data_IF_521953976249
#
_entry.id   IF_521953976249
#
_cell.length_a   1.000
_cell.length_b   1.000
_cell.length_c   1.000
_cell.angle_alpha   90.00
_cell.angle_beta   90.00
_cell.angle_gamma   90.00
#
_symmetry.space_group_name_H-M   'P 1'
#
loop_
_entity.id
_entity.type
_entity.pdbx_description
1 polymer ?
#
# COMPACT_ATOMS: atom_id res chain seq x y z
N UNK A 1 0.71 0.04 -16.36
CA UNK A 1 0.34 0.31 -14.88
C UNK A 1 1.34 1.15 -14.08
N UNK A 2 0.65 1.32 -12.91
CA UNK A 2 1.12 2.41 -11.57
C UNK A 2 1.59 1.78 -10.55
N UNK A 3 2.36 1.74 -9.86
CA UNK A 3 2.45 1.51 -8.63
C UNK A 3 2.38 1.92 -7.49
N UNK A 4 1.30 2.07 -6.31
CA UNK A 4 0.94 3.11 -5.48
C UNK A 4 1.38 2.62 -3.96
N UNK A 5 1.77 3.42 -3.02
CA UNK A 5 2.08 2.99 -2.01
C UNK A 5 1.42 4.22 -0.83
N UNK A 6 0.53 3.10 -0.29
CA UNK A 6 -0.09 4.18 0.81
C UNK A 6 0.53 4.40 2.33
N UNK A 7 0.36 5.10 2.99
CA UNK A 7 0.89 5.16 4.60
C UNK A 7 -0.02 5.25 5.64
N UNK A 8 -0.47 4.44 6.00
CA UNK A 8 -1.35 3.98 6.70
C UNK A 8 -0.95 3.03 7.69
N UNK A 9 -1.16 3.22 9.27
CA UNK A 9 -1.13 2.40 10.29
C UNK A 9 -1.34 1.30 10.51
N UNK A 10 -0.45 0.27 10.91
CA UNK A 10 -0.69 -1.60 10.50
C UNK A 10 -1.96 -1.80 10.96
N UNK A 11 -2.81 -1.84 12.15
CA UNK A 11 -4.23 -2.09 12.48
C UNK A 11 -5.06 -1.75 11.56
N UNK A 12 -5.32 -0.69 10.79
CA UNK A 12 -6.02 -0.03 9.46
C UNK A 12 -5.51 -0.96 8.32
N UNK A 13 -4.13 -0.99 7.74
CA UNK A 13 -3.89 -1.98 6.85
C UNK A 13 -4.46 -3.10 7.51
N UNK A 14 -4.34 -3.86 8.10
CA UNK A 14 -4.69 -5.57 8.92
C UNK A 14 -6.45 -5.50 8.58
N UNK A 15 -7.18 -4.37 9.03
CA UNK A 15 -8.52 -4.54 8.64
C UNK A 15 -8.90 -4.10 7.35
N UNK A 16 -8.15 -3.02 6.58
CA UNK A 16 -7.78 -3.09 4.95
C UNK A 16 -8.26 -4.70 4.04
N UNK A 17 -7.25 -5.66 4.75
CA UNK A 17 -6.44 -6.42 3.90
C UNK A 17 -7.69 -7.77 4.38
N UNK A 18 -8.15 -7.67 5.39
CA UNK A 18 -9.06 -8.45 5.74
C UNK A 18 -10.41 -8.45 4.85
N UNK A 19 -10.75 -7.09 4.56
CA UNK A 19 -11.68 -7.00 3.64
C UNK A 19 -11.84 -6.86 2.30
N UNK A 20 -10.03 -7.00 1.48
CA UNK A 20 -10.19 -7.00 0.48
C UNK A 20 -9.84 -5.76 0.09
N UNK A 21 -9.75 -4.74 0.70
CA UNK A 21 -9.91 -3.01 0.27
C UNK A 21 -8.75 -2.07 0.16
N UNK A 22 -8.27 -1.15 -0.42
CA UNK A 22 -8.10 -0.10 -0.37
C UNK A 22 -8.40 0.92 -0.17
N UNK A 23 -8.08 1.78 1.32
CA UNK A 23 -8.54 2.83 1.68
C UNK A 23 -7.58 3.67 2.09
N UNK A 24 -7.20 5.00 1.14
CA UNK A 24 -6.58 5.81 1.32
C UNK A 24 -6.74 7.19 1.86
N UNK A 25 -5.73 8.15 2.46
CA UNK A 25 -6.22 9.51 2.48
C UNK A 25 -7.14 10.28 3.43
N UNK A 26 -7.97 9.30 4.48
CA UNK A 26 -8.65 9.45 5.28
C UNK A 26 -9.86 9.04 4.67
N UNK A 27 -9.90 8.09 3.55
CA UNK A 27 -11.32 7.78 3.09
C UNK A 27 -11.86 8.61 2.01
N UNK A 28 -10.99 9.75 1.50
CA UNK A 28 -11.38 10.67 0.29
C UNK A 28 -11.51 9.72 -0.87
N UNK A 29 -11.90 10.28 -1.78
CA UNK A 29 -12.48 9.47 -3.51
C UNK A 29 -11.36 9.59 -4.62
N UNK A 30 -10.77 10.85 -4.46
CA UNK A 30 -10.11 12.22 -5.56
C UNK A 30 -9.08 10.83 -5.35
N UNK A 31 -7.51 10.85 -4.62
CA UNK A 31 -6.44 9.62 -4.68
C UNK A 31 -6.60 8.05 -5.44
N UNK A 32 -8.00 7.38 -4.69
CA UNK A 32 -8.60 6.34 -5.63
C UNK A 32 -8.87 6.09 -7.04
N UNK A 33 -9.31 7.38 -7.17
CA UNK A 33 -9.95 7.32 -9.07
C UNK A 33 -8.72 7.28 -9.56
N UNK A 34 -7.72 7.88 -9.70
CA UNK A 34 -6.31 7.64 -9.90
C UNK A 34 -5.54 6.42 -10.59
N UNK A 35 -6.06 5.49 -9.44
CA UNK A 35 -5.43 4.12 -9.23
C UNK A 35 -6.74 3.50 -10.57
N UNK A 36 -5.90 2.57 -11.13
CA UNK A 36 -6.27 1.98 -11.81
C UNK A 36 -6.76 0.15 -11.83
N UNK A 37 -7.59 -0.32 -12.47
CA UNK A 37 -7.84 -1.90 -12.20
C UNK A 37 -5.95 -2.51 -12.91
N UNK A 38 -5.50 -3.30 -12.05
CA UNK A 38 -3.69 -4.18 -12.26
C UNK A 38 -2.98 -2.99 -11.91
N UNK A 39 -3.31 -1.90 -11.24
CA UNK A 39 -1.90 -1.58 -11.01
C UNK A 39 -1.84 -1.95 -9.12
N UNK A 40 -0.32 -1.50 -9.06
CA UNK A 40 0.56 -2.26 -7.98
C UNK A 40 -0.36 -1.18 -6.62
N UNK A 41 -0.25 -2.19 -5.80
CA UNK A 41 -0.82 -1.61 -4.08
C UNK A 41 0.25 -2.06 -3.53
N UNK A 42 1.10 -1.12 -2.53
CA UNK A 42 1.99 -1.63 -1.27
C UNK A 42 0.68 -1.09 0.00
N UNK A 43 1.04 -0.74 0.93
CA UNK A 43 1.18 -0.60 2.57
C UNK A 43 2.52 -0.18 3.27
N UNK A 44 2.90 0.69 3.48
CA UNK A 44 3.90 1.25 4.62
C UNK A 44 3.03 1.67 5.30
N UNK A 45 3.56 1.28 6.46
CA UNK A 45 3.17 1.59 8.13
C UNK A 45 4.34 1.98 8.89
N UNK A 46 4.54 3.71 9.39
CA UNK A 46 5.36 4.23 9.67
C UNK A 46 4.97 3.55 11.37
N UNK A 47 3.88 3.10 11.76
CA UNK A 47 3.25 3.01 12.96
C UNK A 47 2.21 1.91 13.39
N UNK A 48 2.09 1.45 14.45
CA UNK A 48 1.25 0.13 14.38
C UNK A 48 0.12 0.24 14.44
N UNK A 49 -0.30 1.36 15.59
CA UNK A 49 -1.63 1.87 16.00
C UNK A 49 -1.23 3.81 15.54
N UNK A 50 -2.49 4.34 15.30
CA UNK A 50 -3.13 5.24 14.69
C UNK A 50 -3.67 6.51 16.12
N UNK A 51 -2.93 7.37 16.90
CA UNK A 51 -2.00 8.51 16.26
C UNK A 51 -0.59 8.01 16.77
N UNK A 52 -0.99 7.13 17.98
CA UNK A 52 0.40 6.77 19.45
C UNK A 52 0.86 5.90 19.38
N UNK A 53 0.61 4.78 18.53
CA UNK A 53 1.16 3.29 18.27
C UNK A 53 2.93 3.56 18.06
N UNK A 54 3.46 2.66 18.70
CA UNK A 54 4.80 2.67 18.50
C UNK A 54 5.56 2.30 17.12
N UNK A 55 6.74 3.29 16.85
CA UNK A 55 6.93 3.06 15.79
C UNK A 55 7.40 1.73 14.90
N UNK A 56 6.83 1.85 13.66
CA UNK A 56 6.68 0.02 12.99
C UNK A 56 8.17 0.41 11.68
N UNK A 57 7.53 1.38 10.96
CA UNK A 57 8.59 1.87 9.44
C UNK A 57 8.62 0.63 8.61
N UNK A 58 7.76 -0.38 8.22
CA UNK A 58 7.47 -1.17 7.60
C UNK A 58 6.44 -1.27 6.46
N UNK A 59 6.92 -2.11 5.19
CA UNK A 59 5.54 -2.41 4.17
C UNK A 59 5.03 -3.71 4.80
N UNK A 60 3.59 -3.15 5.09
CA UNK A 60 2.34 -4.48 6.07
C UNK A 60 2.00 -4.92 4.83
N UNK A 61 1.25 -4.77 3.65
CA UNK A 61 0.37 -5.77 2.80
C UNK A 61 1.19 -5.30 1.00
N UNK A 62 0.79 -6.01 0.42
CA UNK A 62 1.41 -5.53 -0.98
C UNK A 62 -0.11 -6.35 -1.79
N UNK A 63 -0.90 -6.18 -2.91
CA UNK A 63 -1.43 -6.94 -3.80
C UNK A 63 -1.82 -5.73 -4.69
N UNK A 64 -2.74 -6.03 -5.84
CA UNK A 64 -3.11 -5.57 -6.92
C UNK A 64 -4.55 -4.98 -6.83
N UNK A 65 -4.89 -3.84 -7.71
CA UNK A 65 -6.20 -3.77 -7.79
C UNK A 65 -6.72 -4.06 -8.49
N UNK A 66 -8.13 -4.84 -8.25
CA UNK A 66 -9.16 -5.45 -8.83
C UNK A 66 -9.71 -4.84 -9.84
N UNK A 67 -10.60 -5.22 -10.76
CA UNK A 67 -11.52 -4.40 -11.43
C UNK A 67 -12.58 -4.10 -10.65
N UNK A 68 -13.10 -3.38 -11.35
CA UNK A 68 -14.39 -2.14 -10.85
C UNK A 68 -14.02 -0.82 -10.12
N UNK A 69 -15.44 -0.69 -10.10
CA UNK A 69 -14.71 1.39 -9.75
C UNK A 69 -15.00 1.65 -7.99
N UNK A 70 -14.44 3.06 -8.18
CA UNK A 70 -14.37 3.40 -6.29
C UNK A 70 -15.89 3.28 -5.82
N UNK A 71 -15.99 2.66 -4.84
CA UNK A 71 -17.11 2.94 -4.21
C UNK A 71 -16.86 3.52 -2.96
N UNK A 72 -18.16 4.00 -2.18
CA UNK A 72 -18.41 4.68 -1.00
C UNK A 72 -18.92 3.79 -0.07
N UNK A 73 -18.52 3.13 1.19
CA UNK A 73 -19.00 2.62 2.05
C UNK A 73 -19.45 3.66 2.93
N UNK A 74 -20.03 2.60 4.29
CA UNK A 74 -20.54 3.52 5.20
C UNK A 74 -20.06 2.50 6.50
N UNK A 75 -19.33 2.72 7.73
CA UNK A 75 -18.92 2.33 8.86
C UNK A 75 -19.54 3.63 9.77
N UNK A 76 -20.73 3.35 10.34
CA UNK A 76 -20.98 4.42 11.45
C UNK A 76 -21.93 5.69 10.40
N UNK A 77 -21.11 6.84 10.98
CA UNK A 77 -21.30 8.40 10.58
C UNK A 77 -20.23 8.22 9.36
N UNK A 78 -18.83 7.61 9.37
CA UNK A 78 -17.68 7.33 8.40
C UNK A 78 -18.09 7.40 7.14
N UNK A 79 -18.23 7.59 6.01
CA UNK A 79 -18.42 6.91 4.58
C UNK A 79 -17.27 7.00 4.06
N UNK A 80 -16.17 6.08 3.82
CA UNK A 80 -14.87 6.25 3.45
C UNK A 80 -15.04 5.71 1.80
N UNK A 81 -14.70 6.44 1.02
CA UNK A 81 -13.98 5.59 -0.58
C UNK A 81 -13.26 4.57 -0.26
N UNK A 82 -13.80 3.61 -0.77
CA UNK A 82 -12.71 2.42 -1.18
C UNK A 82 -12.67 1.90 -2.53
N UNK A 83 -11.50 0.99 -2.65
CA UNK A 83 -11.29 -0.14 -3.98
C UNK A 83 -11.27 -1.58 -3.69
N UNK A 84 -11.45 -2.20 -4.46
CA UNK A 84 -11.17 -3.51 -4.28
C UNK A 84 -9.22 -3.90 -4.71
N UNK A 85 -9.04 -4.55 -3.84
CA UNK A 85 -7.08 -5.49 -4.10
C UNK A 85 -7.13 -6.61 -3.52
N UNK A 86 -6.84 -7.30 -4.75
CA UNK A 86 -6.51 -8.62 -4.20
C UNK A 86 -5.13 -8.44 -3.80
N UNK A 87 -5.00 -8.90 -2.22
CA UNK A 87 -3.84 -8.72 -1.47
C UNK A 87 -3.05 -9.85 -1.90
N UNK A 88 -1.90 -10.30 -1.50
CA UNK A 88 -0.80 -11.35 -1.27
C UNK A 88 -1.11 -12.01 0.43
N UNK A 89 -1.90 -12.92 0.52
CA UNK A 89 -2.22 -13.33 1.89
C UNK A 89 -0.78 -13.68 2.73
N UNK A 90 0.09 -14.67 1.99
CA UNK A 90 1.09 -14.97 2.60
C UNK A 90 2.18 -13.94 2.34
N UNK A 91 1.99 -12.75 2.48
CA UNK A 91 2.88 -11.96 2.55
C UNK A 91 3.42 -11.31 3.63
N UNK A 92 4.62 -11.41 3.98
CA UNK A 92 5.07 -10.68 5.23
C UNK A 92 5.51 -9.40 5.27
N UNK A 93 5.73 -9.08 6.54
CA UNK A 93 5.90 -7.62 6.84
C UNK A 93 7.58 -7.10 6.69
N UNK A 94 7.93 -5.99 5.67
CA UNK A 94 9.17 -5.67 5.06
C UNK A 94 9.78 -4.76 6.16
N UNK A 95 10.51 -4.91 7.38
CA UNK A 95 10.87 -3.17 7.77
C UNK A 95 11.98 -2.66 6.64
N UNK A 96 11.37 -1.74 6.47
CA UNK A 96 12.58 -0.13 5.80
C UNK A 96 13.92 -0.06 5.41
N UNK A 97 14.26 -0.43 6.80
CA UNK A 97 15.85 -0.51 7.02
C UNK A 97 16.73 -0.87 6.14
N UNK A 98 16.40 -2.25 6.16
CA UNK A 98 17.72 -3.42 5.26
C UNK A 98 17.50 -2.91 3.40
N UNK A 99 16.47 -2.53 3.39
CA UNK A 99 15.66 -1.74 2.01
C UNK A 99 16.71 -0.95 1.69
N UNK A 100 17.00 0.13 2.62
CA UNK A 100 17.55 1.47 2.78
C UNK A 100 18.51 1.59 1.74
N UNK A 101 19.16 2.02 0.62
CA UNK A 101 20.06 1.77 -0.51
C UNK A 101 19.85 1.49 -1.78
N UNK A 102 18.48 0.52 -1.73
CA UNK A 102 18.25 -0.23 -2.63
C UNK A 102 16.96 0.33 -2.90
N UNK A 103 16.41 1.08 -2.15
CA UNK A 103 15.00 2.01 -2.96
C UNK A 103 15.15 3.07 -3.72
N UNK A 104 14.80 3.80 -4.16
CA UNK A 104 14.92 5.13 -5.05
C UNK A 104 13.76 5.80 -3.99
N UNK A 105 12.71 5.05 -3.32
CA UNK A 105 11.80 5.92 -2.32
C UNK A 105 12.67 6.49 -1.00
N UNK A 106 13.72 5.63 -0.84
CA UNK A 106 14.97 6.48 0.42
C UNK A 106 15.64 6.64 -0.20
N UNK A 107 16.43 7.14 -1.32
CA UNK A 107 17.80 7.68 -2.19
C UNK A 107 17.69 8.98 -1.63
N UNK A 108 16.88 9.83 -1.39
CA UNK A 108 16.94 11.05 -0.97
C UNK A 108 17.17 11.30 0.49
N UNK A 109 17.58 12.96 0.63
CA UNK A 109 17.42 12.92 2.19
C UNK A 109 16.13 13.81 2.61
N UNK A 110 15.95 13.30 3.78
CA UNK A 110 14.49 13.97 4.47
C UNK A 110 13.50 13.04 3.62
N UNK A 111 13.63 11.50 2.85
CA UNK A 111 12.22 11.17 1.98
C UNK A 111 11.15 11.03 3.48
N UNK A 112 11.25 10.35 4.50
CA UNK A 112 10.19 10.92 5.41
C UNK A 112 9.11 12.23 5.51
N UNK A 113 9.41 13.14 4.59
CA UNK A 113 8.70 14.40 4.60
C UNK A 113 7.52 13.48 3.43
N UNK A 114 7.95 12.91 2.61
CA UNK A 114 7.16 12.52 1.64
C UNK A 114 5.88 11.60 2.15
N UNK A 115 6.12 10.86 2.79
CA UNK A 115 5.23 10.22 3.44
C UNK A 115 4.13 10.76 4.23
N UNK A 116 4.27 12.28 4.17
CA UNK A 116 2.65 12.86 4.93
C UNK A 116 1.93 13.13 3.64
N UNK A 117 2.41 12.84 2.59
CA UNK A 117 1.18 12.53 1.41
C UNK A 117 0.05 11.79 1.44
N UNK A 118 0.30 10.44 2.50
CA UNK A 118 -0.80 9.59 2.31
C UNK A 118 -0.44 8.63 1.44
N UNK A 119 -0.32 8.93 0.02
CA UNK A 119 -0.22 8.09 -1.07
C UNK A 119 1.20 8.64 -1.69
N UNK A 120 1.91 8.03 -2.14
CA UNK A 120 2.50 7.69 -3.63
C UNK A 120 2.72 6.96 -4.59
N UNK A 121 3.58 7.56 -5.79
CA UNK A 121 3.98 6.66 -6.68
C UNK A 121 5.10 5.79 -6.16
N UNK A 122 5.19 4.43 -6.37
CA UNK A 122 6.73 4.10 -6.63
C UNK A 122 6.97 3.37 -8.35
N UNK A 123 8.93 3.42 -8.36
CA UNK A 123 9.20 2.63 -9.82
C UNK A 123 8.64 1.37 -9.69
N UNK A 124 8.90 0.89 -10.50
CA UNK A 124 8.57 -0.65 -10.91
C UNK A 124 9.78 -1.61 -10.11
N UNK A 125 11.51 -1.08 -10.15
CA UNK A 125 12.18 -1.52 -9.36
C UNK A 125 12.02 -1.42 -8.08
N UNK A 126 11.71 -0.21 -6.98
CA UNK A 126 11.02 -0.38 -5.88
C UNK A 126 9.79 -1.23 -5.67
N UNK A 127 8.79 -1.52 -6.21
CA UNK A 127 7.83 -2.30 -6.30
C UNK A 127 8.38 -3.33 -6.20
N UNK A 128 8.94 -3.82 -7.22
CA UNK A 128 9.99 -5.51 -7.30
C UNK A 128 10.82 -5.48 -5.56
N UNK A 129 11.97 -4.81 -5.56
CA UNK A 129 12.60 -4.99 -4.28
C UNK A 129 11.46 -5.25 -3.26
N UNK A 130 10.44 -4.40 -3.09
CA UNK A 130 9.59 -4.37 -1.93
C UNK A 130 8.98 -6.12 -1.73
N UNK A 131 8.58 -6.61 -3.15
CA UNK A 131 7.49 -7.86 -3.19
C UNK A 131 8.85 -8.58 -2.46
N UNK A 132 9.71 -8.73 -3.38
CA UNK A 132 10.95 -9.65 -2.91
C UNK A 132 11.60 -9.99 -0.92
N UNK A 133 10.97 -8.42 -0.80
CA UNK A 133 11.18 -8.58 0.48
C UNK A 133 10.42 -9.26 1.38
N UNK A 134 9.14 -8.74 0.77
CA UNK A 134 8.11 -9.74 1.14
C UNK A 134 7.47 -10.72 0.89
N UNK A 135 8.14 -11.50 0.38
CA UNK A 135 8.43 -13.23 0.29
C UNK A 135 7.17 -13.42 -0.93
N UNK A 136 6.73 -11.97 -1.40
CA UNK A 136 6.08 -12.27 -3.12
C UNK A 136 6.49 -12.72 -4.01
N UNK A 137 6.65 -13.82 -4.97
CA UNK A 137 7.63 -14.29 -6.44
C UNK A 137 7.29 -13.24 -6.99
N UNK A 138 8.33 -13.12 -7.84
CA UNK A 138 8.55 -11.84 -9.16
C UNK A 138 7.64 -12.49 -10.01
N UNK A 139 7.23 -13.86 -10.55
CA UNK A 139 6.45 -14.52 -11.49
C UNK A 139 5.08 -14.03 -11.52
N UNK A 140 4.38 -13.60 -10.24
CA UNK A 140 2.95 -13.17 -9.72
C UNK A 140 3.12 -11.81 -9.86
N UNK A 141 4.27 -11.12 -9.56
CA UNK A 141 4.50 -9.49 -9.86
C UNK A 141 4.24 -9.19 -11.65
N UNK A 142 4.09 -9.87 -12.16
CA UNK A 142 3.62 -9.89 -13.63
C UNK A 142 2.31 -10.29 -13.39
N UNK A 143 1.37 -9.82 -13.93
CA UNK A 143 0.02 -9.68 -14.16
C UNK A 143 -0.34 -10.94 -15.56
N UNK A 144 -0.84 -12.22 -14.91
CA UNK A 144 -1.16 -13.31 -15.75
C UNK A 144 -2.37 -12.26 -16.45
N UNK A 145 -2.17 -11.82 -17.54
CA UNK A 145 -3.36 -11.56 -18.21
C UNK A 145 -4.40 -12.27 -18.56
N UNK A 146 -5.90 -12.36 -18.09
CA UNK A 146 -6.88 -13.47 -18.78
C UNK A 146 -7.84 -12.73 -18.20
#
# INVERSE_FOLDING_TARGET
>A
MTNWMGVVSRDHVQKGVRLGIAQVNHGKRTPLERIRPGDGMVYYSPRTTYPDGPPLRAFTAIGRIAPGDVWQATDGDFHPWRRAVDWWTDAIDAPVAPLTGDLELTSGPNWGYALRRGLLTLSDADFATIAAAMGVPERVSAYPGG
#
